data_IF_021742817160
#
_entry.id   IF_021742817160
#
_cell.length_a   1.000
_cell.length_b   1.000
_cell.length_c   1.000
_cell.angle_alpha   90.00
_cell.angle_beta   90.00
_cell.angle_gamma   90.00
#
_symmetry.space_group_name_H-M   'P 1'
#
loop_
_entity.id
_entity.type
_entity.pdbx_description
1 polymer ?
#
# COMPACT_ATOMS: atom_id res chain seq x y z
N UNK A 1 -18.43 6.24 11.64
CA UNK A 1 -17.19 6.59 11.57
C UNK A 1 -16.12 5.86 11.20
N UNK A 2 -15.90 6.21 12.74
CA UNK A 2 -14.19 5.79 12.57
C UNK A 2 -13.80 4.64 11.93
N UNK A 3 -15.12 3.78 12.06
CA UNK A 3 -14.79 1.91 11.70
C UNK A 3 -14.50 2.14 9.91
N UNK A 4 -15.29 2.76 9.77
CA UNK A 4 -14.81 3.10 7.68
C UNK A 4 -13.36 3.85 7.88
N UNK A 5 -13.20 4.16 8.37
CA UNK A 5 -11.47 4.97 8.41
C UNK A 5 -10.82 3.67 8.46
N UNK A 6 -10.87 2.72 9.76
CA UNK A 6 -9.97 1.43 9.71
C UNK A 6 -9.70 0.98 8.64
N UNK A 7 -11.00 0.62 8.51
CA UNK A 7 -11.42 -0.77 7.08
C UNK A 7 -10.67 -0.18 5.95
N UNK A 8 -10.71 1.53 5.53
CA UNK A 8 -9.80 1.58 4.28
C UNK A 8 -8.16 1.61 4.94
N UNK A 9 -7.70 2.03 6.27
CA UNK A 9 -6.38 1.73 6.47
C UNK A 9 -5.94 0.48 6.51
N UNK A 10 -6.60 -0.49 7.11
CA UNK A 10 -5.94 -1.87 6.86
C UNK A 10 -6.51 -2.95 5.30
N UNK A 11 -7.02 -2.30 4.54
CA UNK A 11 -6.88 -2.34 3.11
C UNK A 11 -6.01 -1.59 2.29
N UNK A 12 -5.16 -0.98 2.84
CA UNK A 12 -3.84 -0.32 2.09
C UNK A 12 -2.70 -1.26 2.24
N UNK A 13 -2.71 -1.39 3.82
CA UNK A 13 -1.90 -2.25 4.00
C UNK A 13 -1.97 -4.18 3.25
N UNK A 14 -3.23 -4.13 3.04
CA UNK A 14 -3.62 -6.12 2.54
C UNK A 14 -3.30 -4.97 0.83
N UNK A 15 -3.67 -4.45 0.13
CA UNK A 15 -3.18 -4.26 -0.97
C UNK A 15 -1.72 -4.23 -1.01
N UNK A 16 -1.10 -3.50 -0.23
CA UNK A 16 0.70 -3.56 -0.19
C UNK A 16 0.94 -5.13 -0.09
N UNK A 17 0.73 -5.44 0.78
CA UNK A 17 0.75 -7.32 0.36
C UNK A 17 0.59 -7.92 -0.43
N UNK A 18 -0.76 -7.78 -0.91
CA UNK A 18 -0.82 -8.90 -2.81
C UNK A 18 -0.26 -8.28 -3.32
N UNK A 19 0.19 -6.69 -3.30
CA UNK A 19 1.00 -6.12 -4.47
C UNK A 19 2.41 -6.43 -4.42
N UNK A 20 2.69 -6.97 -3.03
CA UNK A 20 4.09 -7.24 -3.18
C UNK A 20 4.51 -9.23 -3.50
N UNK A 21 2.98 -9.70 -3.24
CA UNK A 21 3.11 -11.28 -3.75
C UNK A 21 3.11 -11.54 -5.29
N UNK A 22 1.96 -10.70 -5.63
CA UNK A 22 2.02 -10.62 -7.19
C UNK A 22 2.95 -10.39 -7.45
N UNK A 23 3.99 -9.49 -7.18
CA UNK A 23 5.25 -8.83 -7.95
C UNK A 23 6.00 -10.11 -8.05
N UNK A 24 6.57 -10.53 -6.62
CA UNK A 24 7.07 -12.16 -6.57
C UNK A 24 6.90 -12.46 -7.20
N UNK A 25 5.43 -13.20 -7.67
CA UNK A 25 4.93 -14.51 -8.58
C UNK A 25 5.27 -14.36 -9.86
N UNK A 26 5.12 -12.55 -10.64
CA UNK A 26 5.51 -12.24 -11.98
C UNK A 26 6.35 -12.21 -12.06
N UNK A 27 7.57 -11.70 -11.22
CA UNK A 27 9.27 -11.89 -11.25
C UNK A 27 9.45 -12.96 -11.57
N UNK A 28 9.12 -14.57 -10.40
CA UNK A 28 9.53 -15.61 -10.78
C UNK A 28 9.30 -16.09 -12.11
N UNK A 29 8.14 -15.48 -12.49
CA UNK A 29 7.67 -16.57 -13.84
C UNK A 29 8.11 -15.57 -15.16
N UNK A 30 9.44 -14.56 -14.67
CA UNK A 30 9.77 -14.25 -16.24
C UNK A 30 9.21 -12.60 -16.47
N UNK A 31 9.02 -12.21 -15.33
CA UNK A 31 7.75 -10.52 -15.77
C UNK A 31 9.38 -9.91 -15.43
N UNK A 32 9.41 -8.49 -15.81
CA UNK A 32 10.00 -7.37 -15.52
C UNK A 32 9.25 -6.41 -14.83
N UNK A 33 10.22 -5.97 -13.75
CA UNK A 33 9.59 -4.63 -12.75
C UNK A 33 9.76 -3.60 -13.54
N UNK A 34 8.33 -2.87 -14.26
CA UNK A 34 8.64 -1.34 -15.17
C UNK A 34 9.05 0.06 -14.37
N UNK A 35 8.82 -0.28 -13.35
CA UNK A 35 9.08 0.72 -12.44
C UNK A 35 10.72 0.74 -12.02
N UNK A 36 11.99 1.74 -12.42
CA UNK A 36 13.60 1.66 -12.56
C UNK A 36 13.99 1.55 -11.12
N UNK A 37 13.11 2.45 -10.09
CA UNK A 37 13.75 2.39 -9.26
C UNK A 37 13.17 0.98 -8.28
N UNK A 38 11.88 0.85 -8.22
CA UNK A 38 11.47 -0.79 -7.95
C UNK A 38 12.53 -1.95 -8.32
N UNK A 39 13.06 -1.72 -9.58
CA UNK A 39 13.64 -3.10 -9.89
C UNK A 39 15.42 -3.28 -9.72
N UNK A 40 15.71 -2.14 -9.01
CA UNK A 40 16.89 -2.25 -7.85
C UNK A 40 16.74 -2.69 -6.74
N UNK A 41 15.55 -2.99 -6.19
CA UNK A 41 15.56 -3.36 -4.63
C UNK A 41 14.91 -4.95 -4.82
N UNK A 42 14.08 -5.00 -6.05
CA UNK A 42 13.29 -5.99 -5.96
C UNK A 42 13.47 -7.47 -5.54
N UNK A 43 14.84 -7.32 -5.32
CA UNK A 43 15.37 -9.05 -5.52
C UNK A 43 16.22 -8.60 -4.03
N UNK A 44 15.79 -7.23 -3.28
CA UNK A 44 16.77 -7.28 -2.04
C UNK A 44 15.65 -7.12 -1.15
N UNK A 45 15.91 -8.01 0.53
CA UNK A 45 14.87 -7.83 1.42
C UNK A 45 14.32 -6.20 1.66
N UNK A 46 15.05 -4.88 1.13
CA UNK A 46 14.34 -4.24 1.16
C UNK A 46 13.08 -3.75 0.06
N UNK A 47 12.95 -4.76 -0.63
CA UNK A 47 11.30 -4.19 -1.34
C UNK A 47 10.61 -5.02 -0.41
N UNK A 48 10.80 -6.11 0.44
CA UNK A 48 9.50 -6.30 1.42
C UNK A 48 9.66 -5.26 2.92
N UNK A 49 10.28 -4.82 3.00
CA UNK A 49 10.99 -3.46 4.06
C UNK A 49 9.46 -2.43 3.57
N UNK A 50 9.98 -2.12 2.23
CA UNK A 50 9.44 -0.70 1.37
C UNK A 50 7.91 -1.53 1.23
N UNK A 51 7.75 -2.75 1.08
CA UNK A 51 6.15 -2.78 0.45
C UNK A 51 5.50 -2.81 1.81
N UNK A 52 5.60 -3.39 2.92
CA UNK A 52 5.18 -3.26 4.47
C UNK A 52 5.50 -2.49 5.39
N UNK A 53 6.36 -1.97 6.18
CA UNK A 53 6.70 -1.21 6.79
C UNK A 53 6.20 0.06 6.68
N UNK A 54 6.33 0.39 5.03
CA UNK A 54 6.19 1.84 4.62
C UNK A 54 4.36 1.94 4.85
N UNK A 55 3.67 1.06 3.94
CA UNK A 55 2.41 1.19 4.32
C UNK A 55 1.76 1.31 5.51
N UNK A 56 2.10 0.33 6.77
CA UNK A 56 1.95 0.48 7.90
C UNK A 56 2.33 1.69 8.75
N UNK A 57 3.78 2.30 8.30
CA UNK A 57 3.87 3.76 9.09
C UNK A 57 3.01 5.03 8.79
N UNK A 58 2.36 4.63 7.21
CA UNK A 58 1.66 5.64 6.66
C UNK A 58 0.25 5.56 7.51
N UNK A 59 0.04 4.37 7.36
CA UNK A 59 -1.64 3.88 8.20
C UNK A 59 -1.88 4.34 9.11
N UNK A 60 -0.91 4.55 10.38
CA UNK A 60 -0.48 4.98 11.45
C UNK A 60 -0.47 6.23 12.15
N UNK A 61 0.01 7.25 10.69
CA UNK A 61 -0.27 7.90 10.86
C UNK A 61 -1.03 9.05 10.02
N UNK A 62 -2.24 8.58 9.50
CA UNK A 62 -3.32 9.13 9.15
C UNK A 62 -3.81 8.62 9.90
N UNK A 63 -3.80 7.59 10.85
CA UNK A 63 -4.70 7.18 11.45
C UNK A 63 -4.73 8.28 13.01
N UNK A 64 -3.03 8.86 13.16
CA UNK A 64 -2.91 9.80 14.12
C UNK A 64 -3.89 10.89 13.88
N UNK A 65 -3.52 11.27 12.62
CA UNK A 65 -4.14 12.72 11.94
C UNK A 65 -5.75 12.83 11.48
N UNK A 66 -5.95 11.12 11.74
CA UNK A 66 -7.67 11.67 11.83
C UNK A 66 -8.28 12.24 12.86
N UNK A 67 -7.43 12.05 14.24
CA UNK A 67 -8.14 13.05 15.39
C UNK A 67 -8.13 15.13 15.06
N UNK A 68 -7.40 15.38 14.21
CA UNK A 68 -7.58 16.49 13.89
C UNK A 68 -8.57 16.70 12.27
N UNK A 69 -8.08 15.86 11.49
CA UNK A 69 -9.07 16.46 10.55
C UNK A 69 -10.06 14.77 9.90
N UNK A 70 -10.67 13.90 10.26
CA UNK A 70 -11.25 13.05 9.70
C UNK A 70 -11.34 13.10 8.67
N UNK A 71 -12.55 14.02 7.82
CA UNK A 71 -13.13 14.13 6.46
C UNK A 71 -12.08 13.92 5.53
N UNK A 72 -11.03 14.87 5.86
CA UNK A 72 -9.46 14.84 5.19
C UNK A 72 -8.98 13.86 4.85
N UNK A 73 -8.84 12.93 5.96
CA UNK A 73 -7.72 11.98 5.90
C UNK A 73 -8.95 10.61 5.37
N UNK A 74 -9.79 10.48 5.67
CA UNK A 74 -10.55 9.54 5.42
C UNK A 74 -11.08 9.68 3.26
N UNK A 75 -11.12 10.79 3.13
CA UNK A 75 -10.85 10.66 1.75
C UNK A 75 -9.56 10.66 0.65
N UNK A 76 -8.68 10.79 1.60
CA UNK A 76 -7.62 10.26 0.89
C UNK A 76 -7.31 8.93 1.30
N UNK A 77 -7.70 8.32 2.40
CA UNK A 77 -7.65 7.00 2.52
C UNK A 77 -8.73 6.06 1.42
N UNK A 78 -9.73 6.82 0.91
CA UNK A 78 -10.08 6.60 -0.23
C UNK A 78 -9.70 6.36 -1.90
N UNK A 79 -9.05 7.22 -1.98
CA UNK A 79 -8.51 7.71 -3.34
C UNK A 79 -7.55 6.80 -3.11
N UNK A 80 -6.69 6.77 -1.81
CA UNK A 80 -5.41 5.34 -2.59
C UNK A 80 -5.84 3.88 -2.12
N UNK A 81 -6.82 3.37 -1.28
CA UNK A 81 -7.61 2.07 -1.96
C UNK A 81 -8.07 2.00 -3.17
N UNK A 82 -8.66 3.18 -3.79
CA UNK A 82 -9.74 3.28 -5.07
C UNK A 82 -8.52 3.06 -6.21
N UNK A 83 -7.45 3.87 -5.88
CA UNK A 83 -6.32 3.51 -7.30
C UNK A 83 -5.52 2.43 -7.01
N UNK A 84 -5.60 1.43 -5.86
CA UNK A 84 -4.77 0.56 -5.63
C UNK A 84 -5.60 -0.53 -6.13
N UNK A 85 -6.83 -0.18 -6.07
CA UNK A 85 -8.10 -1.70 -6.70
C UNK A 85 -7.89 -1.53 -8.30
N UNK A 86 -8.01 0.13 -8.97
CA UNK A 86 -7.70 0.34 -10.23
C UNK A 86 -6.71 -0.59 -10.68
N UNK A 87 -5.51 -0.31 -10.26
CA UNK A 87 -4.17 -0.90 -10.44
C UNK A 87 -4.05 -2.31 -10.15
N UNK A 88 -4.50 -3.13 -9.78
CA UNK A 88 -4.31 -4.78 -9.39
C UNK A 88 -5.85 -5.05 -10.14
N UNK A 89 -6.95 -4.74 -10.37
CA UNK A 89 -7.92 -5.51 -10.98
C UNK A 89 -8.05 -4.78 -12.83
#
# INVERSE_FOLDING_TARGET
>A
MIWLLKLYLVFIVILNILDLISTKIAINLGAAEVNPIMSLIVDSKLFIIVKILVPIAISLWLYRKSKYNYNRVLLTSKTIVGMYVFVVT
#
